data_IF_006916994171
#
_entry.id   IF_006916994171
#
_cell.length_a   1.000
_cell.length_b   1.000
_cell.length_c   1.000
_cell.angle_alpha   90.00
_cell.angle_beta   90.00
_cell.angle_gamma   90.00
#
_symmetry.space_group_name_H-M   'P 1'
#
loop_
_entity.id
_entity.type
_entity.pdbx_description
1 polymer ?
#
# COMPACT_ATOMS: atom_id res chain seq x y z
N UNK A 1 -30.99 7.63 -15.86
CA UNK A 1 -31.32 6.28 -15.77
C UNK A 1 -30.53 5.68 -14.56
N UNK A 2 -31.12 5.82 -13.35
CA UNK A 2 -29.88 4.86 -12.04
C UNK A 2 -30.18 3.37 -12.56
N UNK A 3 -29.11 2.62 -13.24
CA UNK A 3 -28.70 1.38 -13.17
C UNK A 3 -28.91 1.22 -11.82
N UNK A 4 -29.42 -0.01 -11.50
CA UNK A 4 -30.35 -0.48 -10.47
C UNK A 4 -28.27 -1.13 -10.04
N UNK A 5 -27.94 -1.43 -9.11
CA UNK A 5 -26.57 -1.89 -8.65
C UNK A 5 -26.49 -3.58 -9.09
N UNK A 6 -28.08 -4.34 -8.46
CA UNK A 6 -28.85 -5.38 -8.11
C UNK A 6 -28.66 -6.03 -9.74
N UNK A 7 -28.87 -5.74 -10.70
CA UNK A 7 -28.19 -5.66 -12.00
C UNK A 7 -27.22 -5.93 -12.97
N UNK A 8 -25.92 -5.35 -12.42
CA UNK A 8 -24.75 -5.70 -12.84
C UNK A 8 -24.62 -7.15 -12.26
N UNK A 9 -23.86 -7.91 -13.63
CA UNK A 9 -23.51 -9.18 -13.07
C UNK A 9 -22.07 -9.41 -12.34
N UNK A 10 -22.30 -10.13 -11.46
CA UNK A 10 -20.87 -10.57 -10.93
C UNK A 10 -19.86 -10.52 -11.39
N UNK A 11 -18.86 -9.90 -11.49
CA UNK A 11 -17.59 -9.73 -11.62
C UNK A 11 -16.31 -11.53 -11.18
N UNK A 12 -15.74 -11.45 -11.36
CA UNK A 12 -14.32 -12.19 -10.52
C UNK A 12 -13.04 -12.02 -11.92
N UNK A 13 -12.11 -12.72 -10.90
CA UNK A 13 -10.65 -11.74 -11.72
C UNK A 13 -10.67 -12.43 -12.75
N UNK A 14 -10.32 -13.77 -13.11
CA UNK A 14 -10.80 -14.32 -14.68
C UNK A 14 -11.55 -13.89 -15.25
N UNK A 15 -12.64 -13.46 -14.78
CA UNK A 15 -13.54 -12.79 -15.87
C UNK A 15 -13.06 -11.24 -16.46
N UNK A 16 -12.84 -10.85 -15.53
CA UNK A 16 -11.90 -9.43 -15.66
C UNK A 16 -10.45 -9.31 -16.78
N UNK A 17 -9.80 -10.61 -16.10
CA UNK A 17 -8.20 -10.69 -17.13
C UNK A 17 -8.89 -11.22 -18.42
N UNK A 18 -9.82 -11.94 -18.46
CA UNK A 18 -10.22 -13.11 -20.21
C UNK A 18 -10.94 -10.94 -20.84
N UNK A 19 -11.07 -10.69 -20.00
CA UNK A 19 -12.15 -9.60 -20.97
C UNK A 19 -11.16 -8.33 -20.79
N UNK A 20 -10.34 -8.11 -19.93
CA UNK A 20 -9.15 -6.62 -19.81
C UNK A 20 -9.32 -5.83 -21.06
N UNK A 21 -9.25 -5.81 -21.67
CA UNK A 21 -8.88 -4.86 -22.85
C UNK A 21 -10.24 -4.31 -23.36
N UNK A 22 -11.16 -4.91 -23.08
CA UNK A 22 -12.84 -4.74 -23.58
C UNK A 22 -13.25 -4.05 -22.69
N UNK A 23 -13.07 -4.41 -21.51
CA UNK A 23 -13.47 -3.58 -20.02
C UNK A 23 -12.45 -2.79 -19.46
N UNK A 24 -11.10 -2.28 -20.09
CA UNK A 24 -10.88 -0.77 -19.51
C UNK A 24 -11.21 -0.05 -20.70
N UNK A 25 -11.62 1.35 -20.75
CA UNK A 25 -11.61 2.43 -21.18
C UNK A 25 -10.79 2.60 -22.42
N UNK A 26 -9.64 2.64 -22.27
CA UNK A 26 -8.69 2.88 -22.87
C UNK A 26 -7.91 2.04 -23.97
N UNK A 27 -8.63 0.67 -23.61
CA UNK A 27 -8.32 -0.47 -24.60
C UNK A 27 -7.17 -1.04 -24.47
N UNK A 28 -6.56 -1.02 -24.05
CA UNK A 28 -4.97 -1.20 -23.32
C UNK A 28 -4.96 -3.18 -23.38
N UNK A 29 -4.29 -3.33 -24.18
CA UNK A 29 -4.12 -5.04 -24.40
C UNK A 29 -3.48 -5.55 -22.85
N UNK A 30 -3.73 -6.64 -22.51
CA UNK A 30 -3.25 -7.45 -21.12
C UNK A 30 -1.80 -7.75 -21.35
N UNK A 31 -1.19 -7.86 -22.96
CA UNK A 31 0.45 -8.77 -22.84
C UNK A 31 1.01 -7.55 -22.34
N UNK A 32 0.39 -6.71 -23.17
CA UNK A 32 1.55 -4.93 -23.13
C UNK A 32 1.36 -4.84 -21.42
N UNK A 33 0.22 -4.55 -20.74
CA UNK A 33 0.32 -4.30 -19.54
C UNK A 33 1.08 -4.81 -18.32
N UNK A 34 0.68 -6.50 -18.65
CA UNK A 34 1.55 -7.46 -18.08
C UNK A 34 3.21 -7.31 -17.99
N UNK A 35 3.61 -7.01 -19.44
CA UNK A 35 4.98 -6.76 -19.92
C UNK A 35 5.28 -5.61 -18.96
N UNK A 36 5.06 -4.56 -19.02
CA UNK A 36 5.72 -2.89 -18.10
C UNK A 36 5.58 -3.20 -17.03
N UNK A 37 4.25 -4.23 -16.45
CA UNK A 37 4.16 -4.33 -14.84
C UNK A 37 5.35 -5.11 -14.65
N UNK A 38 5.70 -6.14 -15.36
CA UNK A 38 6.99 -6.92 -14.82
C UNK A 38 8.07 -6.45 -14.85
N UNK A 39 8.26 -5.61 -16.50
CA UNK A 39 9.25 -4.61 -16.39
C UNK A 39 9.78 -3.77 -15.15
N UNK A 40 8.59 -2.89 -14.68
CA UNK A 40 9.26 -2.27 -13.81
C UNK A 40 9.30 -2.97 -12.33
N UNK A 41 8.81 -3.75 -11.61
CA UNK A 41 8.89 -4.86 -10.71
C UNK A 41 10.29 -5.19 -10.86
N UNK A 42 10.97 -5.56 -11.80
CA UNK A 42 12.28 -6.23 -12.15
C UNK A 42 13.19 -4.57 -12.02
N UNK A 43 13.05 -3.84 -12.02
CA UNK A 43 13.95 -2.37 -12.21
C UNK A 43 14.52 -2.77 -13.61
N UNK A 44 14.15 -2.79 -14.66
CA UNK A 44 14.55 -2.71 -15.83
C UNK A 44 13.46 -1.66 -16.39
N UNK A 45 12.66 -1.27 -16.12
CA UNK A 45 11.94 0.62 -16.69
C UNK A 45 12.44 1.13 -15.13
N UNK A 46 11.86 2.76 -15.43
CA UNK A 46 11.96 3.74 -14.14
C UNK A 46 10.33 3.59 -13.98
N UNK A 47 9.59 3.65 -14.88
CA UNK A 47 8.26 3.57 -14.50
C UNK A 47 7.00 2.51 -15.01
N UNK A 48 5.91 2.26 -14.15
CA UNK A 48 5.35 1.12 -14.28
C UNK A 48 3.96 2.33 -15.59
N UNK A 49 4.27 3.01 -16.34
CA UNK A 49 3.48 4.12 -16.89
C UNK A 49 2.61 3.24 -18.69
N UNK A 50 1.89 3.36 -19.07
CA UNK A 50 1.40 3.15 -20.54
C UNK A 50 0.67 4.85 -20.95
N UNK A 51 1.34 5.80 -21.72
CA UNK A 51 0.80 6.49 -21.52
C UNK A 51 0.79 7.91 -20.37
N UNK A 52 -0.61 8.19 -19.92
CA UNK A 52 -0.39 8.43 -18.74
C UNK A 52 -1.10 7.78 -17.72
N UNK A 53 -1.40 6.59 -17.48
CA UNK A 53 -2.00 5.46 -16.97
C UNK A 53 -0.60 4.89 -16.39
N UNK A 54 -1.12 4.51 -14.72
CA UNK A 54 -0.12 3.63 -13.89
C UNK A 54 -0.36 2.59 -14.00
N UNK A 55 0.21 1.14 -14.68
CA UNK A 55 0.16 0.04 -14.29
C UNK A 55 0.38 -0.79 -13.41
N UNK A 56 -0.34 -1.41 -12.31
CA UNK A 56 -0.23 -2.00 -11.66
C UNK A 56 -0.16 -3.70 -11.23
N UNK A 57 0.66 -4.33 -10.84
CA UNK A 57 0.10 -6.02 -10.90
C UNK A 57 -0.32 -6.62 -9.50
N UNK A 58 -1.19 -7.44 -9.04
CA UNK A 58 -1.42 -7.85 -8.13
C UNK A 58 -0.39 -9.03 -7.61
N UNK A 59 -0.41 -9.15 -5.97
CA UNK A 59 0.68 -10.46 -5.67
C UNK A 59 0.75 -11.82 -6.25
N UNK A 60 -0.23 -12.01 -7.00
CA UNK A 60 -0.59 -13.41 -7.33
C UNK A 60 -0.76 -14.41 -6.69
N UNK A 61 -1.27 -14.55 -5.22
CA UNK A 61 -0.78 -15.34 -3.97
C UNK A 61 -2.19 -16.57 -4.51
N UNK A 62 -2.90 -15.59 -5.56
CA UNK A 62 -3.89 -17.44 -5.67
C UNK A 62 -3.52 -17.79 -6.84
N UNK A 63 -2.31 -18.04 -7.38
CA UNK A 63 -1.92 -18.34 -8.61
C UNK A 63 -2.05 -17.50 -9.97
N UNK A 64 -2.71 -16.49 -9.99
CA UNK A 64 -2.79 -16.00 -10.96
C UNK A 64 -2.76 -14.57 -10.93
N UNK A 65 -2.00 -13.36 -11.38
CA UNK A 65 -1.70 -12.32 -11.50
C UNK A 65 -2.70 -11.14 -11.62
N UNK A 66 -2.89 -10.48 -11.63
CA UNK A 66 -4.33 -9.31 -11.65
C UNK A 66 -3.31 -8.58 -12.43
N UNK A 67 -3.92 -7.19 -13.43
CA UNK A 67 -3.71 -6.27 -13.51
C UNK A 67 -5.05 -4.90 -13.17
N UNK A 68 -4.25 -4.02 -12.85
CA UNK A 68 -4.78 -2.59 -12.56
C UNK A 68 -3.90 -1.38 -13.56
N UNK A 69 -5.04 -0.84 -13.22
CA UNK A 69 -4.95 0.61 -14.14
C UNK A 69 -5.20 1.69 -13.05
N UNK A 70 -4.20 2.85 -12.89
CA UNK A 70 -4.41 4.02 -12.04
C UNK A 70 -4.58 5.08 -13.47
N UNK A 71 -5.49 5.63 -13.33
CA UNK A 71 -5.32 7.15 -14.01
C UNK A 71 -4.80 8.00 -13.20
N UNK A 72 -4.50 9.71 -13.16
CA UNK A 72 -3.86 10.36 -12.71
C UNK A 72 -4.40 11.02 -11.81
N UNK A 73 -6.06 11.40 -12.02
CA UNK A 73 -7.08 11.53 -11.06
C UNK A 73 -7.53 10.72 -9.91
N UNK A 74 -7.12 9.34 -10.32
CA UNK A 74 -7.46 7.94 -8.99
C UNK A 74 -6.40 8.19 -8.51
N UNK A 75 -5.20 8.75 -8.86
CA UNK A 75 -3.92 8.72 -8.36
C UNK A 75 -3.84 9.69 -7.17
N UNK A 76 -4.69 10.69 -8.03
CA UNK A 76 -3.98 12.44 -6.67
C UNK A 76 -5.29 11.74 -5.78
N UNK A 77 -6.40 11.17 -6.47
CA UNK A 77 -8.06 10.72 -5.04
C UNK A 77 -6.98 9.98 -3.95
N UNK A 78 -6.38 9.14 -4.20
CA UNK A 78 -5.74 8.17 -3.61
C UNK A 78 -4.57 8.72 -2.55
N UNK A 79 -3.86 9.53 -3.24
CA UNK A 79 -2.97 10.23 -2.59
C UNK A 79 -3.43 11.01 -0.86
N UNK A 80 -4.61 11.98 -1.83
CA UNK A 80 -5.49 12.62 -1.06
C UNK A 80 -5.85 11.82 0.28
N UNK A 81 -6.41 10.85 -0.10
CA UNK A 81 -7.19 9.88 0.44
C UNK A 81 -5.70 9.34 1.63
N UNK A 82 -5.13 9.31 1.36
CA UNK A 82 -4.20 8.73 2.12
C UNK A 82 -3.48 9.30 2.94
N UNK A 83 -3.27 10.51 2.48
CA UNK A 83 -2.67 11.85 3.65
C UNK A 83 -3.55 12.09 4.45
N UNK A 84 -4.96 12.54 4.39
CA UNK A 84 -5.58 12.92 5.32
C UNK A 84 -5.99 11.39 6.18
N UNK A 85 -5.97 10.80 5.81
CA UNK A 85 -7.53 9.26 6.54
C UNK A 85 -5.82 8.70 7.52
N UNK A 86 -5.15 8.28 6.88
CA UNK A 86 -4.07 7.01 6.96
C UNK A 86 -2.64 7.57 7.80
N UNK A 87 -1.70 9.18 6.87
CA UNK A 87 -0.71 9.83 7.78
C UNK A 87 -1.34 10.61 8.51
N UNK A 88 -2.64 11.21 7.99
CA UNK A 88 -2.78 12.08 8.53
C UNK A 88 -2.04 13.51 8.52
N UNK A 89 -2.78 15.46 8.59
CA UNK A 89 -2.19 16.21 8.33
C UNK A 89 -1.85 16.69 9.77
N UNK A 90 -0.10 17.31 9.26
CA UNK A 90 0.85 17.34 10.06
C UNK A 90 1.57 18.96 9.66
N UNK A 91 1.80 19.78 10.42
CA UNK A 91 2.55 21.15 9.94
C UNK A 91 4.22 20.90 10.54
N UNK A 92 4.18 19.37 11.22
CA UNK A 92 5.97 18.91 11.34
C UNK A 92 6.40 18.18 10.43
N UNK A 93 7.40 18.42 9.78
CA UNK A 93 7.78 17.57 8.66
C UNK A 93 7.90 15.53 9.06
N UNK A 94 7.44 14.99 8.52
CA UNK A 94 7.23 13.53 9.65
C UNK A 94 8.16 12.46 8.31
N UNK A 95 8.64 11.26 8.63
CA UNK A 95 9.78 10.70 7.96
C UNK A 95 9.17 8.90 7.82
N UNK A 96 8.52 8.57 6.88
CA UNK A 96 7.81 7.06 6.35
C UNK A 96 8.80 6.32 6.26
N UNK A 97 9.40 5.37 7.00
CA UNK A 97 9.62 3.93 6.55
C UNK A 97 8.82 2.96 6.15
N UNK A 98 8.67 2.49 4.47
CA UNK A 98 7.97 1.94 3.74
C UNK A 98 8.59 0.94 3.79
N UNK A 99 7.86 -0.88 4.26
CA UNK A 99 8.21 -1.47 4.03
C UNK A 99 7.46 -2.44 2.81
N UNK A 100 7.61 -2.35 1.49
CA UNK A 100 6.68 -3.27 0.69
C UNK A 100 7.75 -4.47 -0.66
N UNK A 101 6.95 -5.30 -1.13
CA UNK A 101 7.64 -5.70 -2.40
C UNK A 101 8.39 -5.19 -3.53
N UNK A 102 7.75 -4.27 -3.48
CA UNK A 102 8.17 -3.07 -5.47
C UNK A 102 8.04 -1.42 -4.14
N UNK A 103 8.40 -1.45 -4.66
CA UNK A 103 8.45 0.02 -5.15
C UNK A 103 7.67 0.90 -6.30
N UNK A 104 6.78 1.75 -6.08
CA UNK A 104 6.16 2.41 -7.29
C UNK A 104 5.63 3.98 -7.16
N UNK A 105 5.40 4.29 -8.23
CA UNK A 105 4.98 6.18 -8.83
C UNK A 105 4.05 6.17 -7.73
N UNK A 106 3.18 4.79 -7.42
CA UNK A 106 2.01 5.63 -6.78
C UNK A 106 2.10 5.98 -5.49
N UNK A 107 3.40 5.07 -4.67
CA UNK A 107 3.91 5.76 -3.15
C UNK A 107 4.98 6.96 -3.14
N UNK A 108 5.88 6.89 -4.37
CA UNK A 108 6.40 8.00 -4.46
C UNK A 108 5.30 9.42 -4.57
N UNK A 109 4.60 9.60 -5.23
CA UNK A 109 4.00 10.34 -5.31
C UNK A 109 2.84 11.03 -4.13
N UNK A 110 3.40 10.33 -3.16
CA UNK A 110 3.15 10.48 -1.63
C UNK A 110 3.60 11.86 -0.80
N UNK A 111 5.08 11.70 -1.61
CA UNK A 111 6.36 12.25 -0.87
C UNK A 111 6.19 13.89 -1.26
N UNK A 112 6.32 14.91 0.45
CA UNK A 112 6.43 15.92 -0.11
C UNK A 112 7.20 16.49 0.75
N UNK A 113 7.61 18.03 1.17
CA UNK A 113 8.52 19.00 1.50
C UNK A 113 7.90 18.57 3.39
N UNK A 114 6.61 18.11 4.20
CA UNK A 114 6.40 17.47 4.81
C UNK A 114 6.22 16.16 4.78
N UNK A 115 6.44 15.61 4.16
CA UNK A 115 6.81 13.88 4.26
C UNK A 115 7.94 13.23 3.46
N UNK A 116 8.81 12.91 4.25
CA UNK A 116 10.18 12.39 3.72
C UNK A 116 9.62 10.71 3.83
N UNK A 117 10.17 10.47 2.93
CA UNK A 117 9.10 8.81 2.72
C UNK A 117 10.42 7.98 2.08
N UNK A 118 10.97 6.69 2.73
CA UNK A 118 11.73 5.70 2.32
C UNK A 118 11.31 4.41 2.41
N UNK A 119 11.81 3.98 0.76
CA UNK A 119 11.03 2.51 0.77
C UNK A 119 12.31 1.44 0.93
N UNK A 120 11.65 0.51 1.76
CA UNK A 120 12.65 -0.64 2.38
C UNK A 120 11.94 -1.84 1.10
N UNK A 121 13.11 -2.66 0.83
CA UNK A 121 12.39 -3.55 0.09
C UNK A 121 12.39 -4.88 1.27
N UNK A 122 11.19 -5.48 1.05
CA UNK A 122 11.08 -6.90 1.94
C UNK A 122 11.67 -8.16 1.55
N UNK A 123 12.02 -8.25 0.44
CA UNK A 123 12.66 -9.11 0.30
C UNK A 123 14.73 -8.95 0.65
N UNK A 124 15.01 -8.15 1.25
CA UNK A 124 16.43 -7.85 1.86
C UNK A 124 15.92 -8.32 3.29
N UNK A 125 17.23 -9.04 4.15
CA UNK A 125 17.00 -9.05 5.83
C UNK A 125 17.03 -7.68 6.05
N UNK A 126 16.36 -7.76 7.21
CA UNK A 126 16.50 -6.36 8.37
C UNK A 126 17.49 -5.82 8.47
N UNK A 127 18.44 -6.68 8.96
CA UNK A 127 19.71 -6.22 9.28
C UNK A 127 20.34 -5.36 8.09
N UNK A 128 20.11 -5.38 6.82
CA UNK A 128 20.82 -4.79 6.02
C UNK A 128 20.08 -3.31 5.70
N UNK A 129 18.67 -3.44 6.41
CA UNK A 129 17.88 -1.83 6.34
C UNK A 129 18.76 -1.48 7.42
N UNK A 130 19.09 -1.81 8.73
CA UNK A 130 18.94 -1.74 9.72
C UNK A 130 19.90 0.24 9.92
N UNK A 131 20.98 0.15 9.08
CA UNK A 131 21.55 1.54 9.30
C UNK A 131 21.14 2.62 8.52
N UNK A 132 20.30 2.14 7.55
CA UNK A 132 19.17 3.61 6.82
C UNK A 132 17.87 3.62 7.77
N UNK A 133 17.65 2.84 8.93
CA UNK A 133 16.80 3.37 9.64
C UNK A 133 17.19 4.16 10.61
N UNK A 134 18.12 3.81 10.97
CA UNK A 134 18.86 4.28 12.25
C UNK A 134 19.15 5.80 11.89
N UNK A 135 19.81 6.09 10.26
CA UNK A 135 19.67 7.08 9.45
C UNK A 135 18.41 8.05 9.59
N UNK A 136 17.40 7.74 9.23
CA UNK A 136 16.11 8.08 8.15
C UNK A 136 15.50 8.70 9.85
N UNK A 137 15.65 7.90 11.11
CA UNK A 137 14.27 7.70 12.13
C UNK A 137 13.30 8.08 11.89
N UNK A 138 12.31 7.02 11.40
CA UNK A 138 10.98 7.12 10.92
C UNK A 138 10.22 7.31 12.20
N UNK A 139 9.26 8.45 11.97
CA UNK A 139 8.14 8.47 13.21
C UNK A 139 6.75 8.09 12.41
N UNK A 140 6.91 7.27 11.25
CA UNK A 140 5.93 6.44 10.94
C UNK A 140 6.58 5.17 10.13
N UNK A 141 6.06 3.81 10.20
CA UNK A 141 6.13 2.55 9.93
C UNK A 141 5.10 2.33 8.97
N UNK A 142 5.45 1.72 7.96
CA UNK A 142 3.74 1.24 7.15
C UNK A 142 5.08 0.04 6.76
N UNK A 143 4.32 -1.21 6.93
CA UNK A 143 4.87 -2.58 6.95
C UNK A 143 3.55 -3.33 6.79
N UNK A 144 3.89 -4.62 6.36
CA UNK A 144 3.55 -6.30 6.93
C UNK A 144 3.20 -6.33 8.15
N UNK A 145 2.31 -7.02 8.94
CA UNK A 145 3.21 -7.32 10.64
C UNK A 145 4.37 -8.22 10.66
N UNK A 146 3.94 -8.77 9.67
CA UNK A 146 5.31 -10.13 9.95
C UNK A 146 6.56 -9.10 9.65
N UNK A 147 6.93 -8.30 8.67
CA UNK A 147 8.01 -7.39 8.68
C UNK A 147 7.93 -6.24 10.07
N UNK A 148 7.15 -6.07 10.60
CA UNK A 148 6.73 -5.04 11.95
C UNK A 148 7.68 -6.55 13.27
N UNK A 149 7.83 -7.11 13.39
CA UNK A 149 7.56 -8.31 13.87
C UNK A 149 9.10 -8.57 13.56
N UNK A 150 10.14 -8.49 12.45
CA UNK A 150 11.16 -8.84 12.12
C UNK A 150 12.32 -7.19 12.95
N UNK A 151 11.47 -6.10 12.85
CA UNK A 151 12.02 -5.52 12.91
C UNK A 151 12.04 -5.16 14.96
N UNK A 152 11.07 -5.47 15.42
CA UNK A 152 10.79 -5.30 16.93
C UNK A 152 11.97 -6.32 16.92
N UNK A 153 12.69 -7.67 16.95
CA UNK A 153 13.58 -8.63 16.89
C UNK A 153 14.84 -7.67 16.81
N UNK A 154 15.06 -7.34 15.65
CA UNK A 154 16.44 -6.57 15.38
C UNK A 154 16.26 -5.48 16.64
N UNK A 155 15.02 -4.84 17.40
CA UNK A 155 15.46 -3.71 18.04
C UNK A 155 15.75 -4.19 19.43
N UNK A 156 15.73 -5.38 19.67
CA UNK A 156 15.85 -6.33 20.96
C UNK A 156 17.33 -6.38 21.26
N UNK A 157 17.95 -6.50 20.19
CA UNK A 157 19.56 -6.47 19.84
C UNK A 157 20.37 -4.82 19.52
N UNK A 158 19.63 -4.14 19.00
CA UNK A 158 19.85 -2.68 18.87
C UNK A 158 19.06 -1.35 18.83
N UNK A 159 19.28 -0.97 19.66
CA UNK A 159 18.24 -0.30 20.56
C UNK A 159 17.74 1.19 19.67
N UNK A 160 16.25 0.99 19.49
CA UNK A 160 15.41 2.02 18.92
C UNK A 160 16.01 3.74 19.52
N UNK A 161 17.02 4.53 19.17
CA UNK A 161 16.68 5.96 19.93
C UNK A 161 16.05 6.96 19.51
N UNK A 162 14.83 7.01 18.76
CA UNK A 162 13.71 7.40 18.29
C UNK A 162 12.16 7.32 18.78
N UNK A 163 11.76 7.98 18.41
CA UNK A 163 10.41 8.21 18.83
C UNK A 163 9.18 7.19 17.45
N UNK A 164 8.64 6.26 16.99
CA UNK A 164 7.89 6.39 16.52
C UNK A 164 6.28 7.07 16.96
N UNK A 165 5.31 7.30 16.16
CA UNK A 165 4.50 8.27 16.81
C UNK A 165 3.22 7.15 15.93
N UNK A 166 3.73 6.61 14.44
CA UNK A 166 2.49 6.24 13.90
C UNK A 166 2.66 4.52 13.17
N UNK A 167 2.20 3.28 13.70
CA UNK A 167 2.58 2.19 13.05
C UNK A 167 1.25 2.09 11.82
N UNK A 168 1.50 1.23 10.66
CA UNK A 168 0.38 1.22 10.05
C UNK A 168 0.75 -0.18 8.88
N UNK A 169 -0.19 -1.34 9.55
CA UNK A 169 -0.06 -2.28 9.39
C UNK A 169 -0.92 -2.63 7.81
N UNK A 170 -0.09 -3.44 6.91
CA UNK A 170 -0.65 -3.21 5.21
C UNK A 170 -0.44 -4.55 4.69
N UNK A 171 -1.02 -4.79 4.04
CA UNK A 171 -0.75 -6.47 2.55
C UNK A 171 -0.81 -7.38 3.67
N UNK A 172 -0.90 -8.03 4.67
CA UNK A 172 -1.44 -8.75 5.60
C UNK A 172 -2.37 -8.50 6.56
N UNK A 173 -2.95 -10.03 7.15
CA UNK A 173 -3.63 -9.77 8.45
C UNK A 173 -3.15 -9.64 9.40
N UNK A 174 -3.40 -8.44 9.94
CA UNK A 174 -2.90 -8.26 11.45
C UNK A 174 -3.85 -9.36 12.88
N UNK A 175 -2.94 -10.40 13.11
CA UNK A 175 -3.89 -11.39 14.13
C UNK A 175 -3.97 -10.40 15.32
N UNK A 176 -4.98 -10.77 15.92
CA UNK A 176 -4.93 -9.97 17.58
C UNK A 176 -3.25 -10.50 18.16
N UNK A 177 -3.14 -11.13 18.30
CA UNK A 177 -1.62 -11.65 18.81
C UNK A 177 -0.25 -10.72 18.31
N UNK A 178 -0.36 -10.36 17.11
CA UNK A 178 0.61 -10.00 16.19
C UNK A 178 0.26 -8.26 16.73
N UNK A 179 -0.96 -7.45 16.56
CA UNK A 179 -1.58 -6.26 17.39
C UNK A 179 -0.98 -6.43 18.95
N UNK A 180 -1.22 -7.24 19.34
CA UNK A 180 -0.53 -7.25 21.02
C UNK A 180 0.36 -6.82 21.23
N UNK A 181 1.46 -7.30 20.29
CA UNK A 181 2.81 -7.72 20.33
C UNK A 181 3.52 -5.94 19.67
N UNK A 182 3.26 -5.81 18.65
CA UNK A 182 3.44 -4.78 18.10
C UNK A 182 3.24 -3.15 19.33
N UNK A 183 1.94 -3.44 19.35
CA UNK A 183 1.18 -2.58 20.92
C UNK A 183 1.59 -2.31 21.52
N UNK A 184 2.69 -3.36 22.22
CA UNK A 184 2.79 -3.47 23.32
C UNK A 184 4.54 -2.46 23.64
N UNK A 185 5.21 -3.15 22.17
CA UNK A 185 6.30 -2.81 21.96
C UNK A 185 6.48 -1.28 21.67
N UNK A 186 5.76 -0.99 20.78
CA UNK A 186 5.84 0.60 20.01
C UNK A 186 4.76 1.66 21.79
N UNK A 187 3.97 0.95 21.81
CA UNK A 187 3.53 1.80 22.77
C UNK A 187 2.44 2.75 22.77
N UNK A 188 2.32 2.00 21.42
CA UNK A 188 1.19 3.28 20.69
C UNK A 188 0.07 1.82 20.32
N UNK A 189 -1.20 2.03 19.17
CA UNK A 189 -1.88 1.62 18.82
C UNK A 189 -1.57 0.90 17.14
N UNK A 190 -1.70 0.07 16.73
CA UNK A 190 -1.47 -0.11 15.25
C UNK A 190 -3.12 0.40 14.19
N UNK A 191 -2.62 0.82 13.46
CA UNK A 191 -3.56 1.49 12.78
C UNK A 191 -3.68 0.47 11.14
N UNK A 192 -4.14 0.46 10.91
CA UNK A 192 -4.79 -1.06 9.76
C UNK A 192 -5.22 0.04 8.34
N UNK A 193 -4.84 -0.57 7.21
CA UNK A 193 -4.94 -0.29 6.07
C UNK A 193 -5.56 -1.35 5.16
N UNK A 194 -6.99 -1.92 4.75
CA UNK A 194 -7.14 -3.09 3.73
C UNK A 194 -7.11 -1.95 2.16
N UNK A 195 -6.49 -2.22 1.37
CA UNK A 195 -5.77 -2.09 0.35
C UNK A 195 -5.82 -3.08 -0.88
N UNK A 196 -6.13 -3.34 -1.55
CA UNK A 196 -6.45 -4.20 -2.99
C UNK A 196 -6.47 -4.05 -4.03
N UNK A 197 -6.21 -4.88 -5.26
CA UNK A 197 -6.22 -4.14 -6.64
C UNK A 197 -7.70 -3.30 -7.22
N UNK A 198 -8.33 -3.34 -6.32
CA UNK A 198 -10.03 -3.13 -6.44
C UNK A 198 -9.46 -1.50 -5.88
N UNK A 199 -8.99 -1.45 -5.07
CA UNK A 199 -8.51 0.10 -4.36
C UNK A 199 -8.63 -0.23 -2.78
N UNK A 200 -8.48 1.36 -2.47
CA UNK A 200 -8.30 1.77 -0.68
C UNK A 200 -9.51 1.59 0.10
N UNK A 201 -10.31 0.48 0.11
CA UNK A 201 -10.67 -0.13 0.75
C UNK A 201 -11.34 0.53 2.17
N UNK A 202 -10.84 -0.08 3.63
CA UNK A 202 -10.46 0.23 4.32
C UNK A 202 -9.38 1.10 5.07
N UNK A 203 -9.61 1.86 6.20
CA UNK A 203 -8.33 2.14 7.04
C UNK A 203 -8.92 2.33 8.71
N UNK A 204 -8.26 2.13 9.50
CA UNK A 204 -8.78 2.48 10.84
C UNK A 204 -8.68 4.21 10.98
N UNK A 205 -9.99 4.50 11.51
CA UNK A 205 -10.31 5.53 11.93
C UNK A 205 -9.57 6.10 13.36
N UNK A 206 -9.78 7.64 13.87
CA UNK A 206 -8.94 7.99 14.80
C UNK A 206 -9.58 7.45 16.07
N UNK A 207 -10.46 6.77 16.58
CA UNK A 207 -11.15 5.71 17.61
C UNK A 207 -10.40 4.71 17.53
N UNK A 208 -9.84 4.19 16.49
CA UNK A 208 -8.99 3.22 16.77
C UNK A 208 -10.09 1.87 16.04
N UNK A 209 -10.60 1.76 15.17
CA UNK A 209 -11.59 1.13 14.31
C UNK A 209 -11.63 1.20 13.11
N UNK A 210 -11.50 0.07 12.41
CA UNK A 210 -11.19 -0.60 10.96
C UNK A 210 -12.61 0.14 10.18
N UNK A 211 -13.10 0.98 9.60
CA UNK A 211 -13.87 1.61 8.98
C UNK A 211 -13.62 1.37 7.27
N UNK A 212 -14.93 1.00 6.68
CA UNK A 212 -15.34 1.19 5.15
C UNK A 212 -14.58 2.38 4.26
N UNK A 213 -14.24 2.72 3.51
CA UNK A 213 -14.15 3.66 2.28
C UNK A 213 -15.47 3.80 1.75
N UNK A 214 -16.94 3.95 2.23
CA UNK A 214 -17.90 4.42 1.47
C UNK A 214 -18.40 5.25 0.81
N UNK A 215 -17.29 6.19 1.24
CA UNK A 215 -17.31 7.13 0.07
C UNK A 215 -16.80 7.13 -1.32
N UNK A 216 -16.13 5.65 -1.53
CA UNK A 216 -15.47 5.73 -2.75
C UNK A 216 -15.77 3.91 -3.21
N UNK A 217 -16.18 3.40 -2.35
CA UNK A 217 -16.69 2.01 -3.00
C UNK A 217 -18.19 1.84 -2.06
N UNK A 218 -18.50 0.24 -2.47
CA UNK A 218 -20.05 -0.34 -2.25
C UNK A 218 -19.41 -1.26 -1.67
N UNK A 219 -20.21 -1.66 -0.88
CA UNK A 219 -19.57 -2.95 -0.27
C UNK A 219 -21.00 -4.10 -0.01
N UNK A 220 -21.10 -4.92 -0.72
CA UNK A 220 -22.33 -5.63 -0.26
C UNK A 220 -21.76 -7.09 0.46
#
# INVERSE_FOLDING_TARGET
KHEDFDDLPLGNKKLLMDNFQKINVLGIGSDKAFQVGIEAERGHRKDSMIDIVTIGLSSGTSGNRGIFLVSESERAAWVAAVLVRVIGVSLKQRKVAFFLRANSELYESVRSNLLAFQYFNIFQPMETHWEELLRLKPSIIVAQPSVIIELIIQSERDYIPWSIEKIISVAEVLTPKDEQIISTWAGIKVDQVYQCTEGFLAHTCSKGNLHWNSDFILVE
#
